data_IF_913866874812
#
_entry.id   IF_913866874812
#
_cell.length_a   1.000
_cell.length_b   1.000
_cell.length_c   1.000
_cell.angle_alpha   90.00
_cell.angle_beta   90.00
_cell.angle_gamma   90.00
#
_symmetry.space_group_name_H-M   'P 1'
#
loop_
_entity.id
_entity.type
_entity.pdbx_description
1 polymer ?
2 non-polymer ?
3 water ?
#
# COMPACT_ATOMS: atom_id res chain seq x y z
N UNK A 3 -17.65 15.37 16.93
CA UNK A 3 -16.65 14.93 17.91
C UNK A 3 -15.28 15.59 17.71
N UNK A 4 -15.00 15.95 16.44
CA UNK A 4 -13.75 16.59 16.07
C UNK A 4 -14.13 17.79 15.16
N UNK A 5 -14.78 18.83 15.72
CA UNK A 5 -15.22 19.96 14.87
C UNK A 5 -14.08 20.77 14.26
N UNK A 6 -14.38 21.54 13.19
CA UNK A 6 -13.38 22.44 12.60
C UNK A 6 -13.01 23.45 13.70
N UNK A 7 -11.71 23.71 13.85
CA UNK A 7 -11.21 24.60 14.89
C UNK A 7 -10.76 23.85 16.14
N UNK A 8 -10.98 22.51 16.20
CA UNK A 8 -10.49 21.78 17.39
C UNK A 8 -8.97 21.79 17.44
N UNK A 9 -8.40 22.07 18.61
CA UNK A 9 -6.94 22.08 18.81
C UNK A 9 -6.56 20.73 19.41
N UNK A 10 -5.59 20.07 18.78
CA UNK A 10 -5.06 18.79 19.22
C UNK A 10 -3.61 18.99 19.61
N UNK A 11 -3.18 18.36 20.69
CA UNK A 11 -1.83 18.38 21.20
C UNK A 11 -1.15 17.04 20.88
N UNK A 12 0.01 17.09 20.23
CA UNK A 12 0.71 15.83 19.99
C UNK A 12 1.67 15.52 21.14
N UNK A 13 2.34 14.36 21.12
CA UNK A 13 3.24 13.92 22.21
C UNK A 13 4.48 14.80 22.36
N UNK A 14 4.94 15.43 21.26
CA UNK A 14 6.09 16.32 21.20
C UNK A 14 5.73 17.73 21.69
N UNK A 15 4.47 17.94 22.03
CA UNK A 15 4.02 19.22 22.50
C UNK A 15 3.41 20.13 21.43
N UNK A 16 3.61 19.80 20.16
CA UNK A 16 3.07 20.60 19.06
C UNK A 16 1.54 20.62 19.04
N UNK A 17 0.98 21.70 18.51
CA UNK A 17 -0.47 21.84 18.40
C UNK A 17 -0.90 21.89 16.94
N UNK A 18 -2.07 21.32 16.68
CA UNK A 18 -2.65 21.18 15.36
C UNK A 18 -4.10 21.58 15.42
N UNK A 19 -4.54 22.33 14.42
CA UNK A 19 -5.93 22.78 14.34
C UNK A 19 -6.60 22.01 13.25
N UNK A 20 -7.75 21.43 13.58
CA UNK A 20 -8.53 20.69 12.62
C UNK A 20 -9.25 21.57 11.63
N UNK A 21 -9.24 21.10 10.40
CA UNK A 21 -9.96 21.68 9.29
C UNK A 21 -11.08 20.73 8.94
N UNK A 22 -11.49 20.74 7.70
CA UNK A 22 -12.55 19.92 7.15
C UNK A 22 -12.23 18.43 7.15
N UNK A 23 -13.24 17.58 7.47
CA UNK A 23 -13.18 16.13 7.37
C UNK A 23 -13.26 15.80 5.88
N UNK A 24 -12.23 15.14 5.34
CA UNK A 24 -12.18 14.87 3.90
C UNK A 24 -12.52 13.39 3.57
N UNK A 25 -12.78 12.60 4.58
CA UNK A 25 -13.19 11.23 4.36
C UNK A 25 -12.79 10.31 5.48
N UNK A 26 -12.76 9.03 5.16
CA UNK A 26 -12.32 7.99 6.07
C UNK A 26 -11.19 7.25 5.37
N UNK A 27 -10.12 6.97 6.08
CA UNK A 27 -9.02 6.22 5.51
C UNK A 27 -8.71 5.07 6.44
N UNK A 28 -8.72 3.85 5.91
CA UNK A 28 -8.45 2.70 6.75
C UNK A 28 -9.44 2.65 7.90
N UNK A 29 -8.91 2.58 9.10
CA UNK A 29 -9.72 2.57 10.30
C UNK A 29 -9.69 3.95 10.98
N UNK A 30 -9.67 5.02 10.16
CA UNK A 30 -9.66 6.37 10.69
C UNK A 30 -10.52 7.37 9.98
N UNK A 31 -10.84 8.49 10.65
CA UNK A 31 -11.49 9.64 10.06
C UNK A 31 -10.32 10.55 9.67
N UNK A 32 -10.37 11.13 8.46
CA UNK A 32 -9.30 11.97 7.93
C UNK A 32 -9.76 13.42 7.89
N UNK A 33 -9.01 14.32 8.53
CA UNK A 33 -9.31 15.76 8.59
C UNK A 33 -8.14 16.53 8.06
N UNK A 34 -8.39 17.69 7.42
CA UNK A 34 -7.30 18.58 7.04
C UNK A 34 -6.83 19.17 8.36
N UNK A 35 -5.54 19.49 8.48
CA UNK A 35 -4.99 20.01 9.73
C UNK A 35 -3.90 21.02 9.46
N UNK A 36 -3.75 21.96 10.40
CA UNK A 36 -2.80 23.07 10.30
C UNK A 36 -1.95 23.17 11.55
N UNK A 37 -0.64 23.46 11.45
CA UNK A 37 0.12 23.73 12.68
C UNK A 37 -0.34 25.09 13.24
N UNK A 38 -0.27 25.28 14.58
CA UNK A 38 -0.64 26.57 15.17
C UNK A 38 0.48 27.58 14.90
N UNK A 39 1.68 27.09 14.56
CA UNK A 39 2.86 27.88 14.23
C UNK A 39 3.05 27.94 12.71
N UNK A 40 2.93 29.15 12.16
CA UNK A 40 3.10 29.46 10.74
C UNK A 40 2.32 28.50 9.78
N UNK A 41 0.97 28.44 9.85
CA UNK A 41 0.24 27.56 8.92
C UNK A 41 0.18 28.13 7.49
N UNK A 42 0.12 27.25 6.48
CA UNK A 42 -0.06 27.68 5.08
C UNK A 42 -1.57 27.94 4.86
N UNK A 43 -1.96 28.66 3.80
CA UNK A 43 -3.37 28.89 3.46
C UNK A 43 -4.08 27.57 3.16
N UNK A 44 -3.40 26.66 2.44
CA UNK A 44 -3.90 25.34 2.07
C UNK A 44 -3.21 24.31 2.95
N UNK A 45 -3.98 23.41 3.58
CA UNK A 45 -3.43 22.39 4.49
C UNK A 45 -2.37 21.50 3.80
N UNK A 46 -1.27 21.18 4.52
CA UNK A 46 -0.20 20.31 4.01
C UNK A 46 -0.14 19.07 4.91
N UNK A 47 -1.04 19.00 5.89
CA UNK A 47 -1.09 17.89 6.84
C UNK A 47 -2.51 17.46 7.00
N UNK A 48 -2.67 16.21 7.45
CA UNK A 48 -3.96 15.63 7.81
C UNK A 48 -3.83 15.05 9.21
N UNK A 49 -4.96 14.86 9.87
CA UNK A 49 -5.05 14.15 11.13
C UNK A 49 -5.93 12.92 10.85
N UNK A 50 -5.39 11.76 11.18
CA UNK A 50 -6.03 10.47 11.07
C UNK A 50 -6.45 10.13 12.52
N UNK A 51 -7.75 10.02 12.77
CA UNK A 51 -8.28 9.75 14.09
C UNK A 51 -9.03 8.43 14.06
N UNK A 52 -8.86 7.66 15.13
CA UNK A 52 -9.59 6.42 15.37
C UNK A 52 -11.00 6.80 15.77
N UNK A 53 -11.98 5.99 15.40
CA UNK A 53 -13.35 6.27 15.77
C UNK A 53 -13.92 5.07 16.55
N UNK A 54 -13.06 4.11 16.88
CA UNK A 54 -13.47 2.89 17.55
C UNK A 54 -12.51 2.35 18.61
N UNK A 55 -13.04 1.55 19.53
CA UNK A 55 -12.23 0.95 20.59
C UNK A 55 -11.23 0.03 19.93
N UNK A 56 -10.03 -0.04 20.50
CA UNK A 56 -8.90 -0.82 19.97
C UNK A 56 -8.55 -0.27 18.58
N UNK A 57 -8.60 -1.11 17.56
CA UNK A 57 -8.28 -0.68 16.22
C UNK A 57 -6.85 -0.93 15.81
N UNK A 58 -6.56 -0.60 14.57
CA UNK A 58 -5.23 -0.83 14.00
C UNK A 58 -4.35 0.40 13.99
N UNK A 59 -4.76 1.46 14.66
CA UNK A 59 -3.95 2.66 14.59
C UNK A 59 -2.72 2.43 15.41
N UNK A 60 -2.81 1.73 16.57
CA UNK A 60 -1.59 1.47 17.36
C UNK A 60 -0.54 0.73 16.56
N UNK A 61 -0.99 -0.27 15.81
CA UNK A 61 -0.13 -1.04 14.93
C UNK A 61 0.48 -0.15 13.86
N UNK A 62 -0.34 0.73 13.27
CA UNK A 62 0.18 1.63 12.27
C UNK A 62 1.14 2.66 12.85
N UNK A 63 0.85 3.15 14.07
CA UNK A 63 1.73 4.07 14.77
C UNK A 63 3.10 3.44 14.97
N UNK A 64 3.12 2.17 15.44
CA UNK A 64 4.36 1.45 15.66
C UNK A 64 5.15 1.24 14.40
N UNK A 65 4.46 1.01 13.26
CA UNK A 65 5.12 0.87 11.96
C UNK A 65 5.86 2.19 11.64
N UNK A 66 5.19 3.34 11.81
CA UNK A 66 5.83 4.64 11.52
C UNK A 66 7.01 4.95 12.45
N UNK A 67 6.86 4.64 13.75
CA UNK A 67 7.93 4.83 14.74
C UNK A 67 9.14 3.97 14.43
N UNK A 68 8.90 2.75 13.90
CA UNK A 68 9.95 1.78 13.62
C UNK A 68 10.65 1.93 12.28
N UNK A 69 9.89 2.08 11.20
CA UNK A 69 10.52 2.15 9.89
C UNK A 69 10.44 3.49 9.15
N UNK A 70 9.44 4.30 9.48
CA UNK A 70 9.27 5.59 8.83
C UNK A 70 9.95 6.76 9.50
N UNK A 71 11.27 6.71 9.60
CA UNK A 71 11.99 7.80 10.21
C UNK A 71 12.45 8.66 9.04
N UNK A 72 12.21 9.97 9.14
CA UNK A 72 12.60 10.92 8.10
C UNK A 72 14.07 10.76 7.73
N UNK A 73 14.89 10.68 8.76
CA UNK A 73 16.33 10.53 8.64
C UNK A 73 16.69 9.28 7.85
N UNK A 74 16.18 8.16 8.31
CA UNK A 74 16.44 6.86 7.70
C UNK A 74 15.99 6.78 6.26
N UNK A 75 14.82 7.34 5.97
CA UNK A 75 14.29 7.33 4.62
C UNK A 75 15.15 8.15 3.67
N UNK A 76 15.54 9.34 4.10
CA UNK A 76 16.38 10.21 3.28
C UNK A 76 17.73 9.55 3.01
N UNK A 77 18.30 8.91 4.02
CA UNK A 77 19.56 8.20 3.87
C UNK A 77 19.41 7.04 2.87
N UNK A 78 18.28 6.36 2.94
CA UNK A 78 17.99 5.26 2.03
C UNK A 78 17.92 5.79 0.60
N UNK A 79 17.13 6.84 0.40
CA UNK A 79 16.96 7.48 -0.89
C UNK A 79 18.31 7.89 -1.50
N UNK A 80 19.17 8.46 -0.67
CA UNK A 80 20.53 8.88 -1.06
C UNK A 80 21.36 7.70 -1.54
N UNK A 81 21.41 6.60 -0.74
CA UNK A 81 22.17 5.38 -1.06
C UNK A 81 21.62 4.63 -2.28
N UNK A 82 20.29 4.55 -2.41
CA UNK A 82 19.66 3.89 -3.54
C UNK A 82 19.44 4.82 -4.73
N UNK A 83 19.84 6.07 -4.58
CA UNK A 83 19.70 7.08 -5.62
C UNK A 83 18.30 7.16 -6.21
N UNK A 84 17.30 7.32 -5.36
CA UNK A 84 15.93 7.42 -5.82
C UNK A 84 15.50 8.87 -5.86
N UNK A 85 14.50 9.18 -6.67
CA UNK A 85 14.00 10.54 -6.73
C UNK A 85 13.13 10.78 -5.50
N UNK A 86 12.35 9.76 -5.14
CA UNK A 86 11.47 9.78 -3.97
C UNK A 86 11.07 8.37 -3.55
N UNK A 87 10.49 8.24 -2.37
CA UNK A 87 10.01 6.97 -1.85
C UNK A 87 8.53 7.16 -1.51
N UNK A 88 7.68 6.32 -2.05
CA UNK A 88 6.23 6.45 -1.86
C UNK A 88 5.66 6.11 -0.49
N UNK A 89 6.26 6.65 0.58
CA UNK A 89 5.81 6.49 1.98
C UNK A 89 5.52 7.90 2.49
N UNK A 90 4.29 8.20 2.97
CA UNK A 90 4.00 9.56 3.47
C UNK A 90 4.85 9.93 4.70
N UNK A 91 5.03 11.23 4.91
CA UNK A 91 5.74 11.70 6.10
C UNK A 91 4.82 11.60 7.32
N UNK A 92 5.39 11.16 8.45
CA UNK A 92 4.75 11.08 9.76
C UNK A 92 5.20 12.31 10.57
N UNK A 93 4.27 13.08 11.11
CA UNK A 93 4.57 14.29 11.86
C UNK A 93 4.40 14.20 13.36
N UNK A 94 3.49 13.37 13.83
CA UNK A 94 3.29 13.23 15.26
C UNK A 94 2.02 12.47 15.58
N UNK A 95 1.82 12.17 16.85
CA UNK A 95 0.65 11.44 17.31
C UNK A 95 0.26 11.88 18.70
N UNK A 96 -0.89 11.40 19.15
CA UNK A 96 -1.36 11.70 20.49
C UNK A 96 -2.74 11.15 20.71
N UNK A 97 -3.44 11.75 21.66
CA UNK A 97 -4.79 11.40 22.03
C UNK A 97 -5.66 12.64 21.99
N UNK A 98 -6.91 12.43 21.59
CA UNK A 98 -7.93 13.47 21.58
C UNK A 98 -9.12 12.89 22.33
N UNK A 99 -9.93 13.72 22.90
CA UNK A 99 -11.05 13.27 23.70
C UNK A 99 -12.38 13.74 23.14
N UNK A 100 -13.41 12.92 23.39
CA UNK A 100 -14.80 13.21 23.06
C UNK A 100 -15.68 12.46 24.06
N UNK A 101 -16.45 13.21 24.87
CA UNK A 101 -17.40 12.71 25.88
C UNK A 101 -16.76 11.75 26.91
N UNK A 102 -15.51 12.02 27.29
CA UNK A 102 -14.77 11.24 28.28
C UNK A 102 -14.04 10.02 27.74
N UNK A 103 -14.12 9.82 26.42
CA UNK A 103 -13.46 8.71 25.75
C UNK A 103 -12.26 9.28 24.99
N UNK A 104 -11.13 8.55 25.02
CA UNK A 104 -9.91 8.95 24.33
C UNK A 104 -9.85 8.30 22.95
N UNK A 105 -9.24 8.98 21.97
CA UNK A 105 -9.03 8.44 20.63
C UNK A 105 -7.63 8.75 20.19
N UNK A 106 -6.95 7.77 19.63
CA UNK A 106 -5.60 7.97 19.09
C UNK A 106 -5.71 8.71 17.76
N UNK A 107 -4.72 9.59 17.49
CA UNK A 107 -4.66 10.30 16.24
C UNK A 107 -3.23 10.32 15.78
N UNK A 108 -3.00 10.43 14.46
CA UNK A 108 -1.67 10.61 13.88
C UNK A 108 -1.75 11.78 12.94
N UNK A 109 -0.67 12.53 12.84
CA UNK A 109 -0.56 13.70 11.94
C UNK A 109 0.34 13.22 10.83
N UNK A 110 -0.24 13.20 9.64
CA UNK A 110 0.42 12.73 8.44
C UNK A 110 0.46 13.78 7.36
N UNK A 111 1.23 13.48 6.33
CA UNK A 111 1.39 14.31 5.17
C UNK A 111 0.12 14.29 4.37
N UNK A 112 -0.31 15.45 3.89
CA UNK A 112 -1.50 15.52 3.08
C UNK A 112 -1.15 14.98 1.68
N UNK A 113 -2.01 14.14 1.12
CA UNK A 113 -1.74 13.58 -0.20
C UNK A 113 -2.76 14.11 -1.17
N UNK A 114 -2.62 13.76 -2.45
CA UNK A 114 -3.55 14.16 -3.50
C UNK A 114 -4.64 13.12 -3.65
N UNK A 115 -5.21 12.99 -4.86
CA UNK A 115 -6.31 12.06 -5.13
C UNK A 115 -5.89 10.59 -5.10
N UNK A 116 -6.82 9.72 -4.66
CA UNK A 116 -6.59 8.29 -4.66
C UNK A 116 -6.83 7.72 -6.10
N UNK A 117 -6.07 6.69 -6.45
CA UNK A 117 -6.11 6.08 -7.78
C UNK A 117 -7.46 5.57 -8.28
N UNK A 118 -8.34 5.15 -7.37
CA UNK A 118 -9.67 4.66 -7.76
C UNK A 118 -10.51 5.71 -8.45
N UNK A 119 -10.30 6.99 -8.10
CA UNK A 119 -11.06 8.09 -8.69
C UNK A 119 -10.58 8.50 -10.10
N UNK A 120 -9.32 8.17 -10.45
CA UNK A 120 -8.78 8.59 -11.76
C UNK A 120 -8.50 7.40 -12.71
N UNK A 121 -9.21 6.29 -12.49
CA UNK A 121 -9.12 5.07 -13.31
C UNK A 121 -10.02 5.17 -14.55
N UNK A 122 -9.78 4.28 -15.54
CA UNK A 122 -10.64 4.16 -16.70
C UNK A 122 -11.82 3.26 -16.34
N UNK A 123 -12.53 2.72 -17.37
CA UNK A 123 -13.68 1.82 -17.13
C UNK A 123 -13.29 0.62 -16.24
N UNK A 124 -14.19 0.27 -15.29
CA UNK A 124 -14.06 -0.82 -14.31
C UNK A 124 -12.66 -0.88 -13.69
N UNK A 125 -12.24 0.26 -13.13
CA UNK A 125 -10.95 0.44 -12.45
C UNK A 125 -9.68 0.05 -13.19
N UNK A 126 -9.54 0.42 -14.48
CA UNK A 126 -8.32 0.13 -15.28
C UNK A 126 -7.38 1.33 -15.40
N UNK A 127 -6.11 1.05 -15.72
CA UNK A 127 -5.10 2.07 -15.97
C UNK A 127 -4.34 1.70 -17.22
N UNK A 128 -3.74 2.70 -17.85
CA UNK A 128 -2.94 2.48 -19.04
C UNK A 128 -1.75 1.60 -18.70
N UNK A 129 -1.41 0.71 -19.62
CA UNK A 129 -0.30 -0.23 -19.46
C UNK A 129 0.99 0.40 -18.93
N UNK A 130 1.35 1.55 -19.47
CA UNK A 130 2.56 2.23 -19.02
C UNK A 130 2.44 2.71 -17.58
N UNK A 131 1.26 3.12 -17.18
CA UNK A 131 1.07 3.59 -15.82
C UNK A 131 1.13 2.41 -14.87
N UNK A 132 0.51 1.32 -15.26
CA UNK A 132 0.50 0.09 -14.47
C UNK A 132 1.91 -0.34 -14.11
N UNK A 133 2.80 -0.35 -15.09
CA UNK A 133 4.19 -0.75 -14.86
C UNK A 133 4.95 0.20 -13.95
N UNK A 134 4.75 1.51 -14.10
CA UNK A 134 5.43 2.44 -13.24
C UNK A 134 4.95 2.35 -11.80
N UNK A 135 3.68 2.07 -11.61
CA UNK A 135 3.13 1.94 -10.27
C UNK A 135 3.78 0.74 -9.58
N UNK A 136 3.96 -0.35 -10.32
CA UNK A 136 4.61 -1.53 -9.81
C UNK A 136 6.01 -1.23 -9.32
N UNK A 137 6.76 -0.51 -10.13
CA UNK A 137 8.14 -0.14 -9.78
C UNK A 137 8.19 0.72 -8.51
N UNK A 138 7.28 1.69 -8.42
CA UNK A 138 7.26 2.54 -7.27
C UNK A 138 6.95 1.69 -6.04
N UNK A 139 5.97 0.81 -6.17
CA UNK A 139 5.57 -0.07 -5.08
C UNK A 139 6.71 -0.99 -4.66
N UNK A 140 7.50 -1.48 -5.61
CA UNK A 140 8.63 -2.35 -5.30
C UNK A 140 9.66 -1.62 -4.44
N UNK A 141 9.88 -0.35 -4.75
CA UNK A 141 10.82 0.46 -3.98
C UNK A 141 10.31 0.62 -2.55
N UNK A 142 9.00 0.81 -2.39
CA UNK A 142 8.42 0.94 -1.07
C UNK A 142 8.52 -0.41 -0.40
N UNK A 143 8.24 -1.46 -1.15
CA UNK A 143 8.30 -2.80 -0.63
C UNK A 143 9.70 -3.11 -0.17
N UNK A 144 10.71 -2.79 -0.97
CA UNK A 144 12.10 -3.06 -0.58
C UNK A 144 12.48 -2.41 0.73
N UNK A 145 12.06 -1.17 0.92
CA UNK A 145 12.35 -0.42 2.12
C UNK A 145 11.71 -1.00 3.36
N UNK A 146 10.41 -1.29 3.30
CA UNK A 146 9.73 -1.82 4.47
C UNK A 146 10.18 -3.25 4.80
N UNK A 147 10.47 -4.05 3.77
CA UNK A 147 10.93 -5.41 3.98
C UNK A 147 12.27 -5.36 4.70
N UNK A 148 13.17 -4.47 4.25
CA UNK A 148 14.50 -4.33 4.86
C UNK A 148 14.37 -3.91 6.32
N UNK A 149 13.20 -3.32 6.67
CA UNK A 149 12.90 -2.83 8.00
C UNK A 149 11.91 -3.75 8.77
N UNK A 150 11.88 -5.07 8.40
CA UNK A 150 11.18 -6.17 9.09
C UNK A 150 9.67 -6.18 8.97
N UNK A 151 9.13 -5.40 8.04
CA UNK A 151 7.70 -5.34 7.86
C UNK A 151 7.25 -5.74 6.47
N UNK A 152 6.03 -6.27 6.41
CA UNK A 152 5.33 -6.60 5.18
C UNK A 152 3.99 -5.85 5.23
N UNK A 153 3.57 -5.31 4.08
CA UNK A 153 2.32 -4.57 3.99
C UNK A 153 0.98 -5.31 4.05
N UNK A 154 0.81 -6.34 3.23
CA UNK A 154 -0.38 -7.17 3.21
C UNK A 154 -1.69 -6.65 2.61
N UNK A 155 -1.70 -5.42 2.10
CA UNK A 155 -2.91 -4.81 1.55
C UNK A 155 -2.70 -3.79 0.43
N UNK A 156 -1.81 -4.04 -0.52
CA UNK A 156 -1.58 -3.09 -1.61
C UNK A 156 -2.76 -3.20 -2.57
N UNK A 157 -3.48 -2.08 -2.85
CA UNK A 157 -4.65 -1.98 -3.73
C UNK A 157 -4.79 -0.54 -4.17
N UNK A 158 -5.51 -0.29 -5.28
CA UNK A 158 -5.71 1.08 -5.80
C UNK A 158 -6.24 2.06 -4.74
N UNK A 159 -7.15 1.64 -3.87
CA UNK A 159 -7.71 2.51 -2.82
C UNK A 159 -6.67 3.01 -1.80
N UNK A 160 -5.53 2.32 -1.67
CA UNK A 160 -4.45 2.68 -0.75
C UNK A 160 -3.33 3.46 -1.45
N UNK A 161 -3.52 3.79 -2.75
CA UNK A 161 -2.53 4.52 -3.53
C UNK A 161 -3.06 5.90 -3.81
N UNK A 162 -2.28 6.92 -3.44
CA UNK A 162 -2.71 8.31 -3.68
C UNK A 162 -1.59 9.05 -4.33
N UNK A 163 -1.91 10.05 -5.14
CA UNK A 163 -0.89 10.87 -5.75
C UNK A 163 -0.40 11.90 -4.73
N UNK A 164 0.74 12.52 -5.01
CA UNK A 164 1.25 13.55 -4.13
C UNK A 164 0.34 14.77 -4.15
N UNK A 165 0.30 15.49 -3.04
CA UNK A 165 -0.53 16.68 -2.97
C UNK A 165 -0.08 17.71 -3.99
N UNK A 166 1.18 18.09 -3.91
CA UNK A 166 1.73 19.08 -4.82
C UNK A 166 2.24 18.45 -6.10
N UNK A 167 2.56 17.17 -6.03
CA UNK A 167 3.08 16.48 -7.20
C UNK A 167 2.25 15.31 -7.71
N UNK A 168 1.60 15.51 -8.84
CA UNK A 168 0.76 14.48 -9.46
C UNK A 168 1.54 13.35 -10.14
N UNK A 169 2.85 13.49 -10.30
CA UNK A 169 3.63 12.43 -10.92
C UNK A 169 4.30 11.52 -9.89
N UNK A 170 3.90 11.65 -8.64
CA UNK A 170 4.42 10.83 -7.56
C UNK A 170 3.26 10.10 -6.90
N UNK A 171 3.42 8.80 -6.65
CA UNK A 171 2.38 7.96 -6.02
C UNK A 171 2.85 7.50 -4.65
N UNK A 172 1.92 7.40 -3.69
CA UNK A 172 2.23 7.01 -2.32
C UNK A 172 1.32 5.87 -1.89
N UNK A 173 1.89 4.88 -1.19
CA UNK A 173 1.16 3.81 -0.51
C UNK A 173 0.83 4.45 0.86
N UNK A 174 -0.46 4.78 1.14
CA UNK A 174 -0.83 5.62 2.30
C UNK A 174 -1.47 4.96 3.51
N UNK A 175 -1.57 3.63 3.57
CA UNK A 175 -2.17 3.00 4.75
C UNK A 175 -1.39 1.76 5.09
N UNK A 176 -1.04 1.59 6.36
CA UNK A 176 -0.24 0.48 6.81
C UNK A 176 -0.90 -0.20 8.00
N UNK A 177 -2.23 -0.14 8.03
CA UNK A 177 -3.00 -0.73 9.10
C UNK A 177 -2.93 -2.23 9.25
N UNK A 178 -2.72 -2.94 8.15
CA UNK A 178 -2.64 -4.39 8.17
C UNK A 178 -1.20 -4.87 8.12
N UNK A 179 -0.26 -3.95 8.19
CA UNK A 179 1.15 -4.28 8.12
C UNK A 179 1.57 -5.23 9.24
N UNK A 180 2.60 -6.00 8.96
CA UNK A 180 3.05 -7.04 9.88
C UNK A 180 4.56 -7.14 9.99
N UNK A 181 5.05 -7.38 11.20
CA UNK A 181 6.47 -7.54 11.44
C UNK A 181 6.82 -9.02 11.24
N UNK A 182 7.27 -9.36 10.04
CA UNK A 182 7.57 -10.74 9.68
C UNK A 182 8.94 -11.23 10.11
N UNK A 183 9.81 -10.30 10.48
CA UNK A 183 11.19 -10.62 10.86
C UNK A 183 11.60 -9.89 12.15
N UNK A 184 10.87 -9.97 13.28
CA UNK A 184 11.29 -9.18 14.45
C UNK A 184 12.70 -9.53 14.92
N UNK A 185 13.58 -8.51 14.94
CA UNK A 185 15.00 -8.58 15.32
C UNK A 185 15.82 -9.55 14.44
N UNK A 186 15.48 -9.61 13.16
CA UNK A 186 16.15 -10.47 12.19
C UNK A 186 15.80 -11.93 12.26
N UNK A 187 14.69 -12.26 12.95
CA UNK A 187 14.23 -13.64 13.08
C UNK A 187 12.95 -13.89 12.25
N UNK A 188 13.13 -14.47 11.05
CA UNK A 188 12.05 -14.80 10.12
C UNK A 188 11.14 -15.85 10.76
N UNK A 189 9.82 -15.66 10.62
CA UNK A 189 8.80 -16.58 11.12
C UNK A 189 8.90 -17.94 10.41
N UNK A 190 8.56 -19.02 11.11
CA UNK A 190 8.54 -20.37 10.53
C UNK A 190 7.27 -20.53 9.68
N UNK A 191 7.26 -21.48 8.76
CA UNK A 191 6.08 -21.70 7.95
C UNK A 191 5.08 -22.53 8.74
N UNK A 192 3.86 -22.05 8.87
CA UNK A 192 2.84 -22.76 9.61
C UNK A 192 1.47 -22.30 9.18
N UNK A 193 0.65 -23.22 8.72
CA UNK A 193 -0.69 -22.88 8.29
C UNK A 193 -1.64 -22.80 9.46
N UNK A 194 -2.65 -21.95 9.36
CA UNK A 194 -3.66 -21.80 10.40
C UNK A 194 -4.98 -21.37 9.80
N UNK A 195 -5.91 -22.29 9.66
CA UNK A 195 -7.21 -21.99 9.05
C UNK A 195 -8.00 -20.91 9.80
N UNK A 196 -7.93 -20.91 11.11
CA UNK A 196 -8.67 -19.94 11.90
C UNK A 196 -8.22 -18.49 11.68
N UNK A 197 -7.01 -18.32 11.18
CA UNK A 197 -6.50 -16.99 10.91
C UNK A 197 -6.34 -16.80 9.41
N UNK A 198 -7.14 -17.51 8.62
CA UNK A 198 -7.05 -17.44 7.18
C UNK A 198 -7.98 -16.46 6.50
N UNK A 199 -7.72 -16.24 5.22
CA UNK A 199 -8.46 -15.33 4.36
C UNK A 199 -8.55 -13.87 4.78
N UNK A 200 -7.47 -13.36 5.38
CA UNK A 200 -7.41 -11.97 5.78
C UNK A 200 -7.03 -11.08 4.58
N UNK A 201 -7.17 -9.76 4.74
CA UNK A 201 -6.84 -8.82 3.68
C UNK A 201 -7.99 -8.57 2.73
N UNK A 202 -7.74 -7.88 1.62
CA UNK A 202 -8.79 -7.61 0.62
C UNK A 202 -8.82 -8.88 -0.25
N UNK A 203 -9.95 -9.59 -0.26
CA UNK A 203 -10.03 -10.90 -0.86
C UNK A 203 -9.62 -10.99 -2.32
N UNK A 204 -10.01 -10.00 -3.09
CA UNK A 204 -9.64 -9.91 -4.52
C UNK A 204 -8.12 -9.98 -4.77
N UNK A 205 -7.32 -9.41 -3.86
CA UNK A 205 -5.88 -9.27 -4.04
C UNK A 205 -5.00 -9.96 -3.03
N UNK A 206 -5.56 -10.51 -1.97
CA UNK A 206 -4.77 -11.14 -0.92
C UNK A 206 -3.94 -12.34 -1.39
N UNK A 207 -2.81 -12.57 -0.74
CA UNK A 207 -1.92 -13.65 -1.16
C UNK A 207 -2.41 -15.04 -0.79
N UNK A 208 -1.92 -16.04 -1.49
CA UNK A 208 -2.27 -17.42 -1.22
C UNK A 208 -1.82 -17.80 0.18
N UNK A 209 -0.72 -17.21 0.63
CA UNK A 209 -0.22 -17.46 1.97
C UNK A 209 -1.30 -16.98 2.94
N UNK A 210 -1.85 -15.78 2.71
CA UNK A 210 -2.91 -15.25 3.53
C UNK A 210 -4.13 -16.18 3.52
N UNK A 211 -4.50 -16.67 2.35
CA UNK A 211 -5.63 -17.59 2.24
C UNK A 211 -5.47 -18.80 3.14
N UNK A 212 -4.26 -19.35 3.17
CA UNK A 212 -3.94 -20.54 3.95
C UNK A 212 -3.67 -20.29 5.42
N UNK A 213 -3.71 -19.05 5.86
CA UNK A 213 -3.48 -18.73 7.25
C UNK A 213 -2.04 -18.76 7.68
N UNK A 214 -1.15 -18.62 6.70
CA UNK A 214 0.28 -18.62 6.93
C UNK A 214 0.70 -17.19 7.23
N UNK A 215 1.58 -17.00 8.21
CA UNK A 215 2.06 -15.67 8.55
C UNK A 215 2.69 -15.07 7.31
N UNK A 216 2.35 -13.83 7.02
CA UNK A 216 2.87 -13.15 5.83
C UNK A 216 4.36 -12.93 5.83
N UNK A 217 4.95 -13.15 4.66
CA UNK A 217 6.37 -12.92 4.42
C UNK A 217 6.54 -12.02 3.16
N UNK A 218 7.79 -11.75 2.80
CA UNK A 218 8.06 -10.87 1.67
C UNK A 218 7.37 -11.27 0.35
N UNK A 219 7.37 -12.56 0.03
CA UNK A 219 6.76 -13.05 -1.19
C UNK A 219 5.25 -12.75 -1.29
N UNK A 220 4.55 -12.70 -0.17
CA UNK A 220 3.14 -12.38 -0.22
C UNK A 220 2.91 -10.97 -0.78
N UNK A 221 3.77 -10.03 -0.40
CA UNK A 221 3.69 -8.64 -0.85
C UNK A 221 3.86 -8.55 -2.37
N UNK A 222 4.85 -9.24 -2.90
CA UNK A 222 5.12 -9.25 -4.32
C UNK A 222 3.93 -9.86 -5.07
N UNK A 223 3.44 -10.97 -4.55
CA UNK A 223 2.27 -11.65 -5.12
C UNK A 223 1.05 -10.72 -5.25
N UNK A 224 0.71 -10.01 -4.17
CA UNK A 224 -0.41 -9.07 -4.17
C UNK A 224 -0.20 -8.01 -5.24
N UNK A 225 1.01 -7.49 -5.32
CA UNK A 225 1.34 -6.47 -6.32
C UNK A 225 1.07 -7.02 -7.72
N UNK A 226 1.43 -8.28 -7.94
CA UNK A 226 1.16 -8.96 -9.21
C UNK A 226 -0.33 -9.02 -9.54
N UNK A 227 -1.19 -9.47 -8.57
CA UNK A 227 -2.66 -9.51 -8.81
C UNK A 227 -3.18 -8.11 -9.07
N UNK A 228 -2.62 -7.12 -8.34
CA UNK A 228 -2.97 -5.72 -8.52
C UNK A 228 -2.76 -5.26 -9.95
N UNK A 229 -1.55 -5.46 -10.50
CA UNK A 229 -1.19 -5.06 -11.87
C UNK A 229 -2.06 -5.74 -12.92
N UNK A 230 -2.33 -7.04 -12.76
CA UNK A 230 -3.21 -7.78 -13.69
C UNK A 230 -4.60 -7.17 -13.71
N UNK A 231 -5.12 -6.82 -12.53
CA UNK A 231 -6.44 -6.19 -12.35
C UNK A 231 -6.48 -4.79 -12.99
N UNK A 232 -5.42 -3.99 -12.79
CA UNK A 232 -5.31 -2.63 -13.33
C UNK A 232 -5.23 -2.62 -14.85
N UNK A 233 -4.58 -3.62 -15.42
CA UNK A 233 -4.47 -3.65 -16.86
C UNK A 233 -5.64 -4.34 -17.55
N UNK A 234 -6.25 -5.33 -16.91
CA UNK A 234 -7.34 -6.06 -17.53
C UNK A 234 -8.75 -5.63 -17.15
N UNK A 235 -8.92 -5.01 -15.99
CA UNK A 235 -10.23 -4.55 -15.54
C UNK A 235 -11.09 -5.59 -14.86
N UNK A 236 -10.51 -6.76 -14.59
CA UNK A 236 -11.17 -7.87 -13.90
C UNK A 236 -10.15 -8.97 -13.66
N UNK A 237 -10.51 -9.92 -12.80
CA UNK A 237 -9.68 -11.06 -12.47
C UNK A 237 -10.54 -12.33 -12.64
N UNK A 238 -9.95 -13.50 -13.00
CA UNK A 238 -10.79 -14.73 -13.17
C UNK A 238 -11.70 -15.09 -11.99
N UNK A 239 -11.42 -14.54 -10.78
CA UNK A 239 -12.19 -14.78 -9.56
C UNK A 239 -13.12 -13.59 -9.14
N UNK A 240 -13.40 -12.65 -10.08
CA UNK A 240 -14.28 -11.47 -9.88
C UNK A 240 -15.69 -11.82 -9.38
N UNK A 241 -16.31 -12.89 -9.92
CA UNK A 241 -17.66 -13.29 -9.54
C UNK A 241 -17.70 -14.29 -8.35
N UNK A 242 -16.54 -14.52 -7.71
CA UNK A 242 -16.41 -15.49 -6.61
C UNK A 242 -15.93 -14.88 -5.28
N UNK A 243 -15.84 -13.54 -5.20
CA UNK A 243 -15.33 -12.77 -4.05
C UNK A 243 -15.99 -13.07 -2.69
N UNK A 244 -17.21 -13.65 -2.69
CA UNK A 244 -17.92 -13.98 -1.46
C UNK A 244 -17.56 -15.39 -0.97
N UNK A 245 -16.76 -16.13 -1.77
CA UNK A 245 -16.27 -17.46 -1.43
C UNK A 245 -14.74 -17.42 -1.42
N UNK A 246 -14.14 -17.18 -0.27
CA UNK A 246 -12.69 -17.08 -0.19
C UNK A 246 -11.93 -18.31 -0.65
N UNK A 247 -12.48 -19.50 -0.48
CA UNK A 247 -11.79 -20.71 -0.91
C UNK A 247 -11.80 -20.81 -2.43
N UNK A 248 -12.87 -20.38 -3.04
CA UNK A 248 -13.01 -20.38 -4.51
C UNK A 248 -11.98 -19.43 -5.12
N UNK A 249 -11.74 -18.28 -4.45
CA UNK A 249 -10.76 -17.26 -4.85
C UNK A 249 -9.35 -17.86 -4.72
N UNK A 250 -9.10 -18.55 -3.63
CA UNK A 250 -7.82 -19.22 -3.40
C UNK A 250 -7.55 -20.24 -4.50
N UNK A 251 -8.53 -21.08 -4.78
CA UNK A 251 -8.44 -22.13 -5.81
C UNK A 251 -8.15 -21.50 -7.19
N UNK A 252 -8.87 -20.43 -7.56
CA UNK A 252 -8.67 -19.71 -8.82
C UNK A 252 -7.28 -19.08 -8.89
N UNK A 253 -6.76 -18.54 -7.76
CA UNK A 253 -5.40 -17.96 -7.71
C UNK A 253 -4.39 -19.08 -7.92
N UNK A 254 -4.59 -20.25 -7.25
CA UNK A 254 -3.68 -21.40 -7.44
C UNK A 254 -3.69 -21.82 -8.90
N UNK A 255 -4.89 -21.90 -9.50
CA UNK A 255 -5.04 -22.27 -10.91
C UNK A 255 -4.37 -21.26 -11.84
N UNK A 256 -4.49 -19.98 -11.55
CA UNK A 256 -3.83 -18.98 -12.37
C UNK A 256 -2.30 -19.15 -12.34
N UNK A 257 -1.72 -19.19 -11.14
CA UNK A 257 -0.28 -19.33 -10.96
C UNK A 257 0.26 -20.64 -11.49
N UNK A 258 -0.47 -21.73 -11.32
CA UNK A 258 -0.02 -23.01 -11.81
C UNK A 258 0.00 -23.13 -13.33
N UNK A 259 -0.81 -22.33 -14.01
CA UNK A 259 -0.93 -22.35 -15.47
C UNK A 259 -0.11 -21.23 -16.14
N UNK A 260 0.77 -20.54 -15.37
CA UNK A 260 1.60 -19.47 -15.92
C UNK A 260 2.58 -19.97 -16.99
N UNK A 261 2.98 -19.12 -17.97
CA UNK A 261 2.51 -17.74 -18.23
C UNK A 261 1.23 -17.66 -19.10
N UNK A 262 0.83 -18.76 -19.81
CA UNK A 262 -0.35 -18.71 -20.70
C UNK A 262 -1.63 -18.26 -20.04
N UNK A 263 -1.84 -18.57 -18.74
CA UNK A 263 -3.03 -18.18 -17.97
C UNK A 263 -3.20 -16.65 -17.97
N UNK A 264 -2.11 -15.91 -17.77
CA UNK A 264 -2.09 -14.45 -17.75
C UNK A 264 -2.02 -13.86 -19.17
N UNK A 265 -1.24 -14.51 -20.03
CA UNK A 265 -1.08 -14.15 -21.44
C UNK A 265 -2.36 -14.25 -22.27
N UNK A 266 -3.29 -15.10 -21.86
CA UNK A 266 -4.56 -15.27 -22.54
C UNK A 266 -5.61 -14.35 -21.92
N UNK A 267 -5.46 -14.06 -20.64
CA UNK A 267 -6.38 -13.21 -19.91
C UNK A 267 -6.38 -11.78 -20.45
N UNK A 268 -5.24 -11.23 -20.79
CA UNK A 268 -5.16 -9.86 -21.28
C UNK A 268 -6.08 -9.49 -22.45
N UNK A 269 -6.51 -8.24 -22.48
CA UNK A 269 -7.33 -7.76 -23.60
C UNK A 269 -6.40 -7.48 -24.77
N UNK A 270 -6.89 -7.64 -25.99
CA UNK A 270 -6.06 -7.42 -27.17
C UNK A 270 -5.36 -6.07 -27.25
N UNK A 271 -4.13 -6.08 -27.75
CA UNK A 271 -3.31 -4.88 -27.93
C UNK A 271 -2.53 -4.42 -26.71
N UNK A 272 -2.87 -4.93 -25.53
CA UNK A 272 -2.18 -4.55 -24.30
C UNK A 272 -1.79 -5.84 -23.60
N UNK A 273 -0.62 -6.35 -23.93
CA UNK A 273 -0.14 -7.60 -23.38
C UNK A 273 0.22 -7.59 -21.91
N UNK A 274 0.13 -8.78 -21.32
CA UNK A 274 0.48 -8.99 -19.94
C UNK A 274 1.77 -9.78 -19.94
N UNK A 275 2.67 -9.41 -20.83
CA UNK A 275 3.96 -10.04 -21.02
C UNK A 275 4.83 -9.77 -19.80
N UNK A 276 4.89 -8.51 -19.40
CA UNK A 276 5.69 -8.13 -18.26
C UNK A 276 5.09 -8.68 -16.98
N UNK A 277 3.77 -8.61 -16.85
CA UNK A 277 3.09 -9.08 -15.66
C UNK A 277 3.16 -10.60 -15.50
N UNK A 278 3.11 -11.33 -16.61
CA UNK A 278 3.20 -12.78 -16.52
C UNK A 278 4.59 -13.15 -16.01
N UNK A 279 5.60 -12.47 -16.53
CA UNK A 279 6.98 -12.70 -16.12
C UNK A 279 7.14 -12.35 -14.65
N UNK A 280 6.54 -11.22 -14.25
CA UNK A 280 6.59 -10.76 -12.89
C UNK A 280 6.00 -11.82 -11.96
N UNK A 281 4.84 -12.36 -12.36
CA UNK A 281 4.17 -13.37 -11.56
C UNK A 281 4.98 -14.67 -11.52
N UNK A 282 5.68 -14.98 -12.60
CA UNK A 282 6.51 -16.16 -12.63
C UNK A 282 7.63 -15.95 -11.61
N UNK A 283 8.26 -14.76 -11.64
CA UNK A 283 9.30 -14.43 -10.67
C UNK A 283 8.80 -14.50 -9.21
N UNK A 284 7.65 -13.88 -8.97
CA UNK A 284 6.99 -13.80 -7.66
C UNK A 284 6.61 -15.18 -7.11
N UNK A 285 6.01 -16.06 -7.96
CA UNK A 285 5.63 -17.39 -7.50
C UNK A 285 6.80 -18.37 -7.29
N UNK A 286 8.02 -18.03 -7.77
CA UNK A 286 9.18 -18.93 -7.58
C UNK A 286 9.89 -18.67 -6.23
N UNK A 287 9.44 -17.70 -5.46
CA UNK A 287 10.12 -17.45 -4.22
C UNK A 287 9.81 -18.50 -3.18
N UNK A 288 10.82 -18.85 -2.36
CA UNK A 288 10.65 -19.71 -1.19
C UNK A 288 10.03 -18.82 -0.08
N UNK A 289 9.48 -19.44 0.96
CA UNK A 289 8.81 -18.69 2.02
C UNK A 289 9.62 -17.61 2.71
N UNK A 290 10.89 -17.90 2.95
CA UNK A 290 11.83 -16.99 3.63
C UNK A 290 12.79 -16.27 2.64
N UNK A 291 12.59 -16.48 1.36
CA UNK A 291 13.48 -15.92 0.33
C UNK A 291 13.39 -14.42 0.01
N UNK A 292 14.49 -13.69 0.12
CA UNK A 292 14.47 -12.28 -0.20
C UNK A 292 14.16 -12.10 -1.69
N UNK A 293 13.17 -11.26 -2.01
CA UNK A 293 12.85 -11.04 -3.42
C UNK A 293 13.98 -10.33 -4.15
N UNK A 294 14.09 -10.59 -5.44
CA UNK A 294 15.09 -9.92 -6.23
C UNK A 294 14.45 -8.66 -6.77
N UNK A 295 14.40 -7.63 -5.94
CA UNK A 295 13.75 -6.37 -6.31
C UNK A 295 14.25 -5.80 -7.62
N UNK A 296 15.56 -5.83 -7.82
CA UNK A 296 16.19 -5.32 -9.01
C UNK A 296 15.69 -6.08 -10.25
N UNK A 297 15.61 -7.41 -10.17
CA UNK A 297 15.13 -8.26 -11.28
C UNK A 297 13.67 -8.02 -11.60
N UNK A 298 12.88 -7.80 -10.56
CA UNK A 298 11.46 -7.52 -10.73
C UNK A 298 11.26 -6.17 -11.41
N UNK A 299 12.04 -5.18 -11.03
CA UNK A 299 11.93 -3.86 -11.63
C UNK A 299 12.28 -3.92 -13.10
N UNK A 300 13.32 -4.68 -13.45
CA UNK A 300 13.72 -4.83 -14.86
C UNK A 300 12.67 -5.61 -15.66
N UNK A 301 11.88 -6.44 -15.00
CA UNK A 301 10.82 -7.16 -15.70
C UNK A 301 9.72 -6.16 -16.08
N UNK A 302 9.52 -5.16 -15.24
CA UNK A 302 8.48 -4.16 -15.46
C UNK A 302 8.94 -3.00 -16.34
N UNK A 303 10.25 -2.87 -16.51
CA UNK A 303 10.84 -1.81 -17.33
C UNK A 303 11.96 -2.45 -18.14
N UNK A 304 11.61 -3.36 -19.02
CA UNK A 304 12.63 -4.12 -19.78
C UNK A 304 13.59 -3.29 -20.64
N UNK A 305 13.17 -2.09 -21.06
CA UNK A 305 14.01 -1.23 -21.90
C UNK A 305 14.78 -0.15 -21.12
N UNK A 306 14.63 -0.14 -19.80
CA UNK A 306 15.28 0.82 -18.92
C UNK A 306 14.99 2.27 -19.26
N UNK A 307 13.71 2.56 -19.59
CA UNK A 307 13.24 3.89 -19.95
C UNK A 307 13.12 4.68 -18.63
N UNK A 308 13.55 5.97 -18.52
CA UNK A 308 13.37 6.67 -17.23
C UNK A 308 11.90 6.76 -16.83
N UNK A 309 11.64 6.81 -15.52
CA UNK A 309 10.29 6.93 -15.05
C UNK A 309 9.90 8.36 -15.31
N UNK A 310 8.80 8.54 -16.02
CA UNK A 310 8.28 9.85 -16.36
C UNK A 310 6.94 10.14 -15.72
N UNK A 311 6.12 10.99 -16.37
CA UNK A 311 4.80 11.31 -15.80
C UNK A 311 3.85 10.13 -15.81
N UNK A 312 2.89 10.13 -14.88
CA UNK A 312 1.90 9.06 -14.78
C UNK A 312 0.74 9.40 -15.68
N UNK A 313 0.43 8.56 -16.65
CA UNK A 313 -0.62 8.90 -17.60
C UNK A 313 -1.95 8.45 -17.13
N UNK A 314 -2.87 9.36 -16.83
CA UNK A 314 -4.20 8.99 -16.39
C UNK A 314 -5.29 9.48 -17.37
N UNK A 315 -5.00 9.34 -18.66
CA UNK A 315 -5.88 9.79 -19.73
C UNK A 315 -7.19 9.04 -19.97
N UNK A 316 -7.46 7.96 -19.24
CA UNK A 316 -8.72 7.22 -19.42
C UNK A 316 -9.77 7.59 -18.36
N UNK A 317 -9.45 8.55 -17.52
CA UNK A 317 -10.36 8.99 -16.46
C UNK A 317 -11.50 9.85 -16.98
#
# INVERSE_FOLDING_TARGET
>A
SMPFPEGKVLDDMEGNQWVLGKKIGSGGFGLIYLAFPTNKPEKDARHVVKVEYQENGPLFSELKFYQRVAKKDCIKKWIERKQLDYLGIPLFYGSGLTEFKGRSYRFMVMERLGIDLQKISGQNGTFKKSTVLQLGIRMLDVLEYIHENEYVHGDIKAANLLLGYKNPDQVYLADYGLSYRYCPNGNHKQYQENPRKGHNGTIEFTSLDAHKGVALSRRSDVEILGYCMLRWLCGKLPWEQNLKDPVAVQTAKTNLLDELPQSVLKWAPSGSSCCEIAQFLVCAHSLAYDEKPNYQALKKILNPHGIPLGPLDFSTKGQSINVH
#
